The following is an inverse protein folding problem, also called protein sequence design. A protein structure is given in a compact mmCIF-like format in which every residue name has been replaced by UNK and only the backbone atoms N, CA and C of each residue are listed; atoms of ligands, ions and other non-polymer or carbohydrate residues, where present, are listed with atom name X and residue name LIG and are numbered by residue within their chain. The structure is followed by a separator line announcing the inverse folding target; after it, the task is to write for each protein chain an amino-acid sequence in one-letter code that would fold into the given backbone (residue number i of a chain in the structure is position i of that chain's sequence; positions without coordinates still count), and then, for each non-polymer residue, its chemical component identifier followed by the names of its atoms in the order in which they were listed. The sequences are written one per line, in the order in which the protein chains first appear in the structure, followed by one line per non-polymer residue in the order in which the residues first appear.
data_IF_191633840523
#
_entry.id   IF_191633840523
#
_cell.length_a   1.000
_cell.length_b   1.000
_cell.length_c   1.000
_cell.angle_alpha   90.00
_cell.angle_beta   90.00
_cell.angle_gamma   90.00
#
_symmetry.space_group_name_H-M   'P 1'
#
loop_
_entity.id
_entity.type
_entity.pdbx_description
1 polymer ?
#
# COMPACT_ATOMS: atom_id res chain seq x y z
N UNK A 1 -18.67 -7.40 2.93
CA UNK A 1 -17.26 -6.81 2.77
C UNK A 1 -15.97 -6.92 3.08
N UNK A 2 -14.76 -7.38 1.94
CA UNK A 2 -13.55 -7.87 2.46
C UNK A 2 -12.62 -6.16 2.44
N UNK A 3 -11.52 -6.75 3.66
CA UNK A 3 -10.43 -5.49 3.29
C UNK A 3 -9.38 -5.65 2.94
N UNK A 4 -8.54 -5.35 2.43
CA UNK A 4 -7.24 -5.87 2.31
C UNK A 4 -6.27 -5.01 2.80
N UNK A 5 -5.04 -5.52 3.66
CA UNK A 5 -4.09 -4.73 3.93
C UNK A 5 -2.98 -5.26 3.68
N UNK A 6 -2.52 -4.46 2.71
CA UNK A 6 -0.53 -4.63 2.63
C UNK A 6 0.14 -4.04 3.52
N UNK A 7 1.02 -4.62 4.04
CA UNK A 7 2.09 -3.97 5.29
C UNK A 7 3.84 -3.87 4.20
N UNK A 8 4.05 -3.17 4.43
CA UNK A 8 6.05 -2.99 3.79
C UNK A 8 6.98 -2.16 5.09
N UNK A 9 7.12 -3.10 6.31
CA UNK A 9 8.12 -2.91 6.81
C UNK A 9 9.29 -4.15 7.62
N UNK A 10 10.31 -4.31 7.63
CA UNK A 10 10.82 -5.13 8.06
C UNK A 10 10.93 -5.91 9.41
N UNK A 11 11.16 -4.49 10.05
CA UNK A 11 11.07 -5.23 11.84
C UNK A 11 9.83 -5.21 12.11
N UNK A 12 9.73 -6.68 12.82
CA UNK A 12 8.34 -6.91 13.58
C UNK A 12 7.44 -6.13 15.10
N UNK A 13 8.82 -5.94 15.46
CA UNK A 13 8.03 -5.05 16.19
C UNK A 13 8.20 -3.58 16.22
N UNK A 14 7.88 -3.11 15.00
CA UNK A 14 8.16 -1.54 14.57
C UNK A 14 6.38 -0.77 14.52
N UNK A 15 6.51 0.21 14.89
CA UNK A 15 5.33 1.23 15.17
C UNK A 15 4.42 0.74 13.73
N UNK A 16 5.02 0.55 12.33
CA UNK A 16 3.95 -0.02 11.55
C UNK A 16 3.24 -1.61 11.56
N UNK A 17 3.90 -2.13 12.28
CA UNK A 17 3.44 -3.56 12.78
C UNK A 17 2.31 -3.18 14.49
N UNK A 18 2.65 -2.76 15.12
CA UNK A 18 1.49 -1.94 16.02
C UNK A 18 0.21 -1.72 15.39
N UNK A 19 0.39 -0.64 14.04
CA UNK A 19 -0.76 -0.27 13.28
C UNK A 19 -1.41 -1.95 13.08
N UNK A 20 -0.43 -2.46 12.25
CA UNK A 20 -1.44 -3.55 11.54
C UNK A 20 -2.29 -4.25 12.57
N UNK A 21 -1.27 -4.28 13.67
CA UNK A 21 -2.26 -5.43 14.88
C UNK A 21 -3.32 -4.78 15.67
N UNK A 22 -3.41 -3.59 15.69
CA UNK A 22 -4.64 -2.70 16.02
C UNK A 22 -5.28 -2.73 15.09
N UNK A 23 -5.60 -2.61 14.02
CA UNK A 23 -6.10 -2.74 12.57
C UNK A 23 -6.97 -4.20 12.44
N UNK A 24 -5.93 -5.14 12.81
CA UNK A 24 -6.65 -7.13 12.54
C UNK A 24 -7.17 -6.98 13.86
N UNK A 25 -7.53 -6.33 15.20
CA UNK A 25 -7.86 -6.81 16.41
C UNK A 25 -8.94 -5.81 16.03
N UNK A 26 -9.33 -4.90 15.38
CA UNK A 26 -10.60 -3.95 15.60
C UNK A 26 -11.03 -4.78 14.03
N UNK A 27 -10.63 -5.17 13.57
CA UNK A 27 -11.65 -5.66 12.39
C UNK A 27 -12.47 -7.39 12.64
N UNK A 28 -11.35 -7.82 13.33
CA UNK A 28 -11.39 -9.32 14.63
C UNK A 28 -13.16 -8.68 15.30
N UNK A 29 -12.68 -7.86 16.04
CA UNK A 29 -13.84 -7.36 16.79
C UNK A 29 -15.31 -7.16 16.19
N UNK A 30 -15.03 -6.30 15.36
CA UNK A 30 -15.81 -5.71 14.40
C UNK A 30 -16.51 -6.54 13.15
N UNK A 31 -16.09 -7.90 13.57
CA UNK A 31 -16.51 -8.91 12.57
C UNK A 31 -16.21 -9.05 10.74
N UNK A 32 -15.49 -8.01 10.81
CA UNK A 32 -15.12 -7.67 9.32
C UNK A 32 -14.16 -8.57 8.69
N UNK A 33 -14.35 -9.05 7.38
CA UNK A 33 -13.40 -10.19 6.40
C UNK A 33 -12.01 -9.60 6.21
N UNK A 34 -11.23 -9.75 6.40
CA UNK A 34 -9.59 -9.10 6.18
C UNK A 34 -8.70 -10.09 5.63
N UNK A 35 -8.05 -9.52 4.79
CA UNK A 35 -6.69 -10.45 4.32
C UNK A 35 -5.61 -9.74 4.70
N UNK A 36 -4.54 -10.15 4.29
CA UNK A 36 -2.90 -8.96 4.72
C UNK A 36 -2.11 -9.97 3.47
N UNK A 37 -0.99 -8.90 3.20
CA UNK A 37 -0.26 -9.45 2.21
C UNK A 37 0.76 -8.31 3.16
N UNK A 38 1.84 -9.27 3.39
CA UNK A 38 2.97 -8.49 4.35
C UNK A 38 4.47 -8.89 3.42
N UNK A 39 5.09 -8.19 2.88
CA UNK A 39 5.56 -8.14 1.55
C UNK A 39 6.67 -9.11 2.35
N UNK A 40 7.77 -8.63 3.85
CA UNK A 40 8.51 -9.16 4.61
C UNK A 40 8.69 -10.00 5.00
N UNK A 41 7.24 -10.26 5.69
CA UNK A 41 6.84 -11.87 6.01
C UNK A 41 6.68 -13.34 5.02
N UNK A 42 6.35 -12.88 3.86
CA UNK A 42 6.03 -13.34 2.75
C UNK A 42 7.47 -13.18 1.70
N UNK A 43 8.56 -12.94 2.56
CA UNK A 43 10.03 -13.30 1.64
C UNK A 43 9.92 -12.43 -0.26
N UNK A 44 8.67 -11.44 -0.32
CA UNK A 44 8.80 -11.15 -1.39
C UNK A 44 10.09 -10.16 -1.97
N UNK A 45 10.57 -10.98 -3.00
CA UNK A 45 11.44 -10.20 -4.46
C UNK A 45 11.00 -8.59 -4.99
N UNK A 46 11.67 -7.69 -4.79
CA UNK A 46 10.76 -6.51 -4.86
C UNK A 46 11.86 -6.23 -6.56
N UNK A 47 13.04 -6.75 -6.72
CA UNK A 47 13.91 -6.85 -7.80
C UNK A 47 13.03 -7.34 -8.90
N UNK A 48 12.63 -6.11 -10.02
CA UNK A 48 12.50 -6.28 -11.60
C UNK A 48 13.18 -6.92 -12.52
N UNK A 49 13.27 -8.11 -12.74
CA UNK A 49 14.36 -9.01 -13.86
C UNK A 49 14.40 -8.36 -15.29
N UNK A 50 15.60 -8.36 -16.06
CA UNK A 50 15.22 -8.34 -17.49
C UNK A 50 14.37 -9.80 -17.91
N UNK A 51 14.33 -10.75 -17.43
CA UNK A 51 13.27 -12.01 -17.15
C UNK A 51 11.55 -11.84 -17.87
N UNK A 52 11.20 -10.79 -15.94
CA UNK A 52 10.21 -10.68 -15.88
C UNK A 52 9.56 -9.29 -16.72
N UNK A 53 11.12 -8.54 -17.60
CA UNK A 53 10.66 -7.49 -18.28
C UNK A 53 10.26 -8.47 -19.94
N UNK A 54 10.77 -9.33 -20.42
CA UNK A 54 10.29 -10.21 -21.14
C UNK A 54 9.35 -10.51 -21.38
N UNK A 55 8.61 -10.97 -20.09
CA UNK A 55 6.74 -11.13 -20.18
C UNK A 55 6.05 -9.90 -19.57
N UNK A 56 6.46 -8.52 -19.62
CA UNK A 56 5.73 -7.24 -19.37
C UNK A 56 3.99 -7.21 -20.50
N UNK A 57 4.56 -7.39 -21.71
CA UNK A 57 3.72 -7.18 -23.06
C UNK A 57 2.94 -7.93 -22.95
N UNK A 58 3.16 -9.33 -22.57
CA UNK A 58 2.31 -10.60 -21.90
C UNK A 58 1.06 -9.96 -21.06
N UNK A 59 1.14 -9.64 -20.25
CA UNK A 59 0.49 -9.10 -18.71
C UNK A 59 1.15 -10.15 -17.65
N UNK A 60 2.39 -11.09 -17.99
CA UNK A 60 2.48 -12.27 -17.43
C UNK A 60 3.26 -12.36 -16.00
N UNK A 61 2.84 -12.35 -15.00
CA UNK A 61 3.93 -13.21 -13.86
C UNK A 61 4.88 -14.19 -14.56
N UNK A 62 6.09 -13.90 -13.23
CA UNK A 62 7.12 -15.21 -13.28
C UNK A 62 6.72 -15.74 -12.10
N UNK A 63 6.93 -14.92 -10.93
CA UNK A 63 6.82 -15.17 -9.52
C UNK A 63 5.33 -15.87 -9.05
N UNK A 64 5.03 -16.54 -8.62
CA UNK A 64 3.96 -17.31 -8.46
C UNK A 64 3.06 -16.49 -7.07
N UNK A 65 4.23 -15.77 -6.31
CA UNK A 65 3.73 -14.95 -5.08
C UNK A 65 2.83 -14.26 -5.90
N UNK A 66 3.46 -13.46 -7.08
CA UNK A 66 2.20 -12.56 -7.67
C UNK A 66 0.76 -12.86 -7.95
N UNK A 67 0.32 -13.65 -8.27
CA UNK A 67 -0.86 -14.56 -8.39
C UNK A 67 -1.78 -14.50 -7.06
N UNK A 68 -0.94 -15.23 -5.96
CA UNK A 68 -1.64 -15.02 -4.83
C UNK A 68 -1.69 -13.30 -4.50
N UNK A 69 -1.47 -12.45 -4.66
CA UNK A 69 -1.36 -11.02 -3.94
C UNK A 69 -2.62 -10.58 -5.42
N UNK A 70 -2.72 -10.81 -6.53
CA UNK A 70 -3.49 -10.68 -7.68
C UNK A 70 -4.90 -11.39 -7.28
N UNK A 71 -4.84 -12.28 -6.76
CA UNK A 71 -6.06 -12.89 -6.18
C UNK A 71 -6.72 -12.24 -5.09
N UNK A 72 -5.88 -11.98 -3.90
CA UNK A 72 -6.24 -11.06 -2.65
C UNK A 72 -7.24 -9.39 -3.63
N UNK A 73 -5.85 -8.90 -4.14
CA UNK A 73 -6.58 -7.84 -4.85
C UNK A 73 -8.24 -7.68 -5.80
N UNK A 74 -7.95 -8.85 -5.98
CA UNK A 74 -9.70 -8.89 -7.35
C UNK A 74 -10.74 -9.34 -6.12
N UNK A 75 -10.47 -10.02 -5.00
CA UNK A 75 -11.25 -10.49 -3.59
C UNK A 75 -11.84 -9.29 -2.54
N UNK A 76 -10.77 -8.21 -2.81
CA UNK A 76 -11.22 -7.12 -1.54
C UNK A 76 -12.35 -5.82 -2.06
N UNK A 77 -12.56 -4.95 -1.63
CA UNK A 77 -13.81 -4.22 -1.26
C UNK A 77 -13.01 -2.49 -1.31
N UNK A 78 -12.28 -3.36 -0.15
CA UNK A 78 -11.29 -1.68 0.44
C UNK A 78 -9.83 -2.45 0.85
N UNK A 79 -8.73 -1.07 0.00
CA UNK A 79 -7.37 -1.28 0.55
C UNK A 79 -6.84 -1.01 1.60
N UNK A 80 -5.84 -1.06 2.60
CA UNK A 80 -5.32 -0.15 3.59
C UNK A 80 -3.66 -0.60 3.20
N UNK A 81 -2.81 0.48 3.24
CA UNK A 81 -1.60 0.26 2.87
C UNK A 81 -0.63 0.84 3.97
N UNK A 82 0.09 0.22 4.70
CA UNK A 82 1.16 0.65 5.95
C UNK A 82 2.28 0.46 5.19
N UNK A 83 2.98 1.71 5.75
CA UNK A 83 4.22 2.07 5.53
C UNK A 83 5.59 2.75 5.84
N UNK A 84 6.55 2.56 6.10
CA UNK A 84 7.17 4.06 6.57
C UNK A 84 7.47 5.06 5.41
N UNK A 85 7.39 6.36 5.71
CA UNK A 85 8.04 7.38 4.71
C UNK A 85 9.90 7.33 4.81
N UNK A 86 10.60 6.29 3.34
CA UNK A 86 11.92 6.16 3.43
C UNK A 86 12.21 7.05 2.08
N UNK A 87 12.90 8.27 2.17
CA UNK A 87 13.91 8.88 1.27
C UNK A 87 12.11 9.77 0.72
N UNK A 88 11.68 10.24 1.14
CA UNK A 88 10.46 10.88 0.50
C UNK A 88 9.94 9.93 -0.65
N UNK A 89 9.86 8.84 -0.13
CA UNK A 89 9.11 7.72 -1.17
C UNK A 89 8.61 6.78 -0.45
N UNK A 90 7.82 5.36 -0.73
CA UNK A 90 7.56 4.40 -0.73
C UNK A 90 8.91 3.30 -0.62
N UNK A 91 9.06 2.33 0.70
CA UNK A 91 10.14 1.24 0.49
C UNK A 91 9.99 0.76 -0.78
N UNK A 92 11.29 0.57 -0.71
CA UNK A 92 12.06 -0.33 -1.93
C UNK A 92 11.20 -1.75 -2.60
N UNK A 93 10.75 -2.29 -1.51
CA UNK A 93 9.63 -3.79 -1.44
C UNK A 93 8.40 -3.15 -1.90
N UNK A 94 8.13 -1.93 -1.89
CA UNK A 94 6.37 -1.84 -1.49
C UNK A 94 6.62 -1.12 -3.26
N UNK A 95 7.50 -0.34 -3.71
CA UNK A 95 7.82 -0.01 -4.86
C UNK A 95 8.09 -1.18 -6.10
N UNK A 96 8.76 -2.60 -5.88
CA UNK A 96 8.80 -3.77 -7.08
C UNK A 96 7.48 -4.39 -6.40
N UNK A 97 6.69 -4.05 -5.58
CA UNK A 97 5.10 -4.97 -5.42
C UNK A 97 4.64 -4.50 -6.64
N UNK A 98 4.62 -2.93 -6.58
CA UNK A 98 3.56 -2.33 -7.73
C UNK A 98 4.21 -2.68 -9.32
N UNK A 99 5.59 -2.35 -9.07
CA UNK A 99 6.46 -2.90 -10.48
C UNK A 99 5.91 -4.54 -11.06
N UNK A 100 5.93 -5.45 -9.91
CA UNK A 100 5.89 -6.70 -10.35
C UNK A 100 4.23 -7.38 -10.37
N UNK A 101 3.01 -6.65 -9.37
CA UNK A 101 1.87 -7.18 -9.09
C UNK A 101 0.98 -6.56 -10.45
N UNK A 102 1.23 -5.11 -10.63
CA UNK A 102 0.54 -3.93 -11.15
C UNK A 102 0.65 -4.40 -12.94
N UNK A 103 0.54 -5.87 -13.47
CA UNK A 103 0.26 -6.01 -14.54
C UNK A 103 -0.39 -5.56 -15.69
N UNK A 104 -0.42 -5.39 -16.99
CA UNK A 104 -1.14 -5.29 -18.37
C UNK A 104 -2.69 -6.08 -18.08
N UNK A 105 -3.23 -5.99 -17.78
CA UNK A 105 -4.64 -7.45 -18.39
C UNK A 105 -5.13 -7.70 -16.72
N UNK A 106 -4.45 -7.15 -15.74
CA UNK A 106 -4.85 -7.58 -14.15
C UNK A 106 -5.07 -6.08 -13.45
N UNK A 107 -4.24 -5.12 -13.93
CA UNK A 107 -4.67 -3.83 -12.94
C UNK A 107 -5.08 -2.82 -13.93
N UNK A 108 -4.50 -2.64 -15.22
CA UNK A 108 -4.69 -1.82 -16.42
C UNK A 108 -4.94 -2.66 -17.75
N UNK A 109 -5.87 -1.72 -18.81
CA UNK A 109 -5.67 -2.02 -19.93
C UNK A 109 -5.16 -0.70 -20.56
N UNK A 110 -4.45 -0.88 -21.80
CA UNK A 110 -3.58 0.02 -22.61
C UNK A 110 -5.23 0.61 -22.97
N UNK A 111 -5.07 2.01 -24.10
CA UNK A 111 -6.51 2.86 -24.47
C UNK A 111 -5.76 3.61 -25.25
N UNK A 112 -6.26 4.47 -26.09
CA UNK A 112 -5.63 5.93 -27.37
C UNK A 112 -5.52 7.17 -26.24
N UNK A 113 -6.50 6.74 -25.28
CA UNK A 113 -6.52 7.85 -24.13
C UNK A 113 -5.65 7.49 -22.45
N UNK A 114 -4.74 6.49 -22.93
CA UNK A 114 -3.80 6.64 -21.83
C UNK A 114 -4.18 5.25 -21.35
N UNK A 115 -4.15 5.05 -19.58
CA UNK A 115 -4.67 3.92 -19.29
C UNK A 115 -5.73 3.73 -18.70
N UNK A 116 -6.67 2.71 -18.47
CA UNK A 116 -7.71 2.16 -18.38
C UNK A 116 -7.63 1.16 -17.13
N UNK A 117 -7.69 1.90 -15.59
CA UNK A 117 -7.19 1.22 -14.73
C UNK A 117 -8.49 -0.02 -14.41
N UNK A 118 -8.06 -1.13 -13.80
CA UNK A 118 -8.97 -2.31 -13.74
C UNK A 118 -9.77 -2.80 -12.55
N UNK A 119 -9.13 -2.31 -11.41
CA UNK A 119 -8.93 -2.03 -9.90
C UNK A 119 -10.17 -1.22 -9.50
N UNK A 120 -11.11 -1.12 -9.91
CA UNK A 120 -12.34 -0.19 -9.52
C UNK A 120 -13.19 -0.38 -9.00
N UNK A 121 -13.12 -1.39 -8.55
CA UNK A 121 -14.13 -2.36 -7.17
C UNK A 121 -13.59 -2.05 -6.19
N UNK A 122 -11.81 -1.67 -5.95
CA UNK A 122 -11.76 -1.05 -4.80
C UNK A 122 -12.25 0.39 -4.39
N UNK A 123 -13.54 0.60 -3.66
CA UNK A 123 -14.44 1.07 -3.22
C UNK A 123 -13.36 2.55 -2.29
N UNK A 124 -12.53 2.11 -1.74
CA UNK A 124 -12.13 3.11 -0.61
C UNK A 124 -10.69 1.95 -0.53
N UNK A 125 -9.73 3.31 -0.63
CA UNK A 125 -8.02 3.21 0.09
C UNK A 125 -7.63 4.48 1.14
N UNK A 126 -7.02 3.32 1.89
CA UNK A 126 -5.96 4.21 2.96
C UNK A 126 -5.16 3.99 3.23
N UNK A 127 -3.91 5.51 3.16
CA UNK A 127 -2.53 4.99 2.76
C UNK A 127 -2.23 5.30 4.66
N UNK A 128 -1.91 4.49 5.13
CA UNK A 128 -1.36 4.66 6.60
C UNK A 128 0.46 4.97 6.08
N UNK A 129 0.46 6.12 6.87
CA UNK A 129 2.29 5.68 7.07
C UNK A 129 2.73 6.22 8.40
N UNK A 130 4.04 6.34 8.78
CA UNK A 130 5.27 7.04 9.69
C UNK A 130 6.21 7.52 9.34
N UNK A 131 6.59 8.92 9.23
CA UNK A 131 7.51 9.90 9.18
C UNK A 131 8.54 10.72 10.37
N UNK A 132 9.59 10.34 10.00
CA UNK A 132 10.46 11.37 10.83
C UNK A 132 9.89 12.76 10.88
N UNK A 133 9.64 13.52 9.93
CA UNK A 133 9.61 15.10 9.91
C UNK A 133 8.19 15.29 9.97
N UNK A 134 7.51 16.38 9.82
CA UNK A 134 6.34 16.57 9.97
C UNK A 134 5.28 16.68 8.73
N UNK A 135 4.34 16.19 8.59
CA UNK A 135 3.25 16.04 7.69
C UNK A 135 2.87 16.96 6.78
N UNK A 136 3.37 18.77 7.27
CA UNK A 136 3.30 19.63 6.69
C UNK A 136 4.31 20.03 5.82
N UNK A 137 5.43 20.00 6.50
CA UNK A 137 6.81 19.70 5.84
C UNK A 137 7.10 18.85 4.47
N UNK A 138 6.15 17.66 4.55
CA UNK A 138 6.63 16.61 3.55
C UNK A 138 5.57 17.21 2.20
N UNK A 139 4.43 17.99 2.66
CA UNK A 139 3.30 18.36 1.92
C UNK A 139 3.87 19.67 1.17
N UNK A 140 4.56 20.88 1.54
CA UNK A 140 5.21 21.70 1.21
C UNK A 140 6.33 21.36 0.17
N UNK A 141 7.56 20.92 0.94
CA UNK A 141 8.57 21.09 0.58
C UNK A 141 9.32 19.78 0.32
N UNK A 142 8.71 18.51 0.06
CA UNK A 142 8.73 17.18 -0.60
C UNK A 142 8.23 16.99 -1.44
N UNK A 143 7.88 17.44 -2.69
CA UNK A 143 6.79 17.30 -3.56
C UNK A 143 4.90 16.56 -3.43
N UNK A 144 4.97 16.85 -1.97
CA UNK A 144 3.57 16.28 -1.78
C UNK A 144 3.84 14.87 -2.28
N UNK A 145 4.41 14.01 -2.55
CA UNK A 145 4.92 12.46 -2.96
C UNK A 145 3.21 11.44 -2.92
N UNK A 146 2.96 11.25 -1.80
CA UNK A 146 1.98 10.07 -1.39
C UNK A 146 1.04 10.57 -2.05
N UNK A 147 0.35 12.09 -2.34
CA UNK A 147 -0.94 12.40 -3.11
C UNK A 147 0.04 12.86 -4.59
N UNK A 148 1.08 13.00 -4.67
CA UNK A 148 1.25 13.60 -6.20
C UNK A 148 1.90 11.86 -6.81
N UNK A 149 2.39 11.35 -6.66
CA UNK A 149 3.02 10.33 -7.44
C UNK A 149 2.11 9.17 -6.54
N UNK A 150 2.12 8.39 -5.50
CA UNK A 150 1.38 7.48 -5.51
C UNK A 150 0.09 7.47 -5.51
N UNK A 151 -0.90 8.43 -4.77
CA UNK A 151 -1.91 8.12 -4.99
C UNK A 151 -2.87 9.16 -6.61
N UNK A 152 -2.50 10.13 -6.79
CA UNK A 152 -2.80 10.26 -8.39
C UNK A 152 -2.46 10.10 -9.28
N UNK A 153 -0.68 9.69 -9.50
CA UNK A 153 -0.39 9.03 -10.34
C UNK A 153 -0.51 7.08 -10.05
N UNK A 154 -0.06 6.73 -9.66
CA UNK A 154 0.10 4.65 -9.13
C UNK A 154 -1.50 4.31 -8.91
N UNK A 155 -2.07 5.00 -7.91
CA UNK A 155 -3.21 4.31 -7.63
C UNK A 155 -4.50 4.40 -8.37
N UNK A 156 -4.31 5.78 -9.25
CA UNK A 156 -5.43 6.24 -9.83
C UNK A 156 -5.41 5.82 -11.30
N UNK A 157 -4.41 5.52 -11.78
CA UNK A 157 -4.42 4.94 -13.10
C UNK A 157 -4.63 3.79 -13.55
N UNK A 158 -4.41 2.81 -12.18
CA UNK A 158 -4.97 1.56 -11.93
C UNK A 158 -6.24 1.49 -11.59
N UNK A 159 -6.93 2.96 -11.16
CA UNK A 159 -8.43 2.66 -11.09
C UNK A 159 -8.76 2.82 -9.70
N UNK A 160 -7.74 3.06 -8.64
CA UNK A 160 -8.40 3.11 -7.03
C UNK A 160 -8.75 4.77 -7.18
N UNK A 161 -9.38 5.22 -7.72
CA UNK A 161 -9.83 6.65 -7.17
C UNK A 161 -10.03 7.33 -5.49
N UNK A 162 -10.75 6.60 -4.37
CA UNK A 162 -11.14 7.15 -3.28
C UNK A 162 -10.21 7.29 -2.47
N UNK A 163 -8.98 7.74 -1.94
CA UNK A 163 -7.66 7.53 -1.46
C UNK A 163 -7.65 8.63 -0.05
N UNK A 164 -7.75 7.67 0.94
CA UNK A 164 -6.99 8.73 2.13
C UNK A 164 -5.55 8.70 2.51
N UNK A 165 -5.51 9.87 2.95
CA UNK A 165 -3.91 9.45 3.41
C UNK A 165 -3.92 9.85 5.12
N UNK A 166 -3.51 9.14 5.64
CA UNK A 166 -3.15 9.27 7.28
C UNK A 166 -1.69 9.17 7.85
N UNK A 167 -0.88 10.17 8.14
CA UNK A 167 0.61 9.98 8.60
C UNK A 167 0.83 10.43 10.39
N UNK A 168 1.12 9.20 10.40
CA UNK A 168 2.01 9.86 11.99
C UNK A 168 3.28 10.32 12.32
N UNK A 169 3.66 11.71 11.96
CA UNK A 169 4.59 12.27 11.60
C UNK A 169 5.30 12.30 13.21
N UNK A 170 6.74 12.41 13.06
CA UNK A 170 7.56 12.98 13.95
C UNK A 170 7.41 11.71 15.11
N UNK A 171 8.18 10.49 14.50
CA UNK A 171 7.56 8.85 15.16
C UNK A 171 8.96 9.04 16.01
N UNK A 172 10.24 9.75 16.06
CA UNK A 172 11.23 9.08 16.49
C UNK A 172 10.91 10.29 17.88
N UNK A 173 10.41 11.20 17.66
CA UNK A 173 10.05 12.15 18.85
C UNK A 173 8.68 12.28 19.60
N UNK A 174 7.76 11.08 19.45
CA UNK A 174 6.40 10.76 19.75
C UNK A 174 6.42 10.06 21.26
N UNK A 175 6.31 10.47 22.32
CA UNK A 175 5.63 9.65 23.08
C UNK A 175 4.83 8.68 23.08
N UNK A 176 4.37 7.86 24.23
CA UNK A 176 3.53 6.14 24.22
C UNK A 176 2.05 6.56 24.29
N UNK A 177 1.73 7.55 25.14
CA UNK A 177 0.79 8.10 24.75
C UNK A 177 0.12 8.66 23.88
N UNK A 178 1.05 9.49 23.03
CA UNK A 178 0.98 9.89 21.40
C UNK A 178 0.70 8.90 20.32
N UNK A 179 1.07 8.20 20.48
CA UNK A 179 1.01 6.10 19.63
C UNK A 179 -0.01 5.53 20.14
N UNK A 180 -0.51 5.30 21.18
CA UNK A 180 -1.06 4.24 22.11
C UNK A 180 -3.03 5.39 21.54
N UNK A 181 -2.54 7.09 21.44
CA UNK A 181 -3.70 7.38 20.98
C UNK A 181 -4.42 7.43 19.58
N UNK A 182 -3.60 7.59 18.52
CA UNK A 182 -3.37 7.55 17.65
C UNK A 182 -3.80 5.61 17.04
N UNK A 183 -3.41 5.15 17.75
CA UNK A 183 -4.20 3.53 17.47
C UNK A 183 -5.78 3.35 17.56
N UNK A 184 -5.48 4.19 19.21
CA UNK A 184 -7.28 3.89 19.16
C UNK A 184 -8.08 5.03 18.26
N UNK A 185 -7.62 6.38 17.74
CA UNK A 185 -8.45 6.68 16.98
C UNK A 185 -8.23 6.47 15.51
N UNK A 186 -7.81 5.11 15.35
CA UNK A 186 -7.31 4.96 13.23
C UNK A 186 -8.32 4.39 12.86
N UNK A 187 -9.68 4.81 12.58
CA UNK A 187 -10.63 4.76 11.80
C UNK A 187 -10.38 4.00 10.04
N UNK A 188 -10.96 3.20 9.37
CA UNK A 188 -10.14 2.98 8.56
C UNK A 188 -11.20 1.73 7.71
#
# INVERSE_FOLDING_TARGET
MKKGIIIAHPWKESFNHAILQALKEGFTEGQVNFEVIDLHADDFNPVYTAKELSKYKDGVALDPIVFKYQETLKNIDELIIIFPIWWYSVPAILKGFFDKVMLKGFSYEESPSGLKGKLSHIRKTTIITTSEGPTWYIKLFKGNFINGVFKKGILRDIGIKNTKWINFSNIKSSTKEKREKFLKELNV
#
